data_IF_717883389743
#
_entry.id   IF_717883389743
#
_cell.length_a   1.000
_cell.length_b   1.000
_cell.length_c   1.000
_cell.angle_alpha   90.00
_cell.angle_beta   90.00
_cell.angle_gamma   90.00
#
_symmetry.space_group_name_H-M   'P 1'
#
loop_
_entity.id
_entity.type
_entity.pdbx_description
1 polymer ?
#
# COMPACT_ATOMS: atom_id res chain seq x y z
N UNK A 1 54.74 -17.22 50.70
CA UNK A 1 55.17 -18.64 50.94
C UNK A 1 53.91 -19.49 51.33
N UNK A 2 53.80 -20.84 51.00
CA UNK A 2 54.53 -21.74 50.18
C UNK A 2 53.98 -22.91 49.90
N UNK A 3 53.98 -23.42 48.76
CA UNK A 3 54.35 -24.76 47.81
C UNK A 3 53.81 -25.82 48.71
N UNK A 4 53.08 -26.63 47.60
CA UNK A 4 52.54 -27.68 47.23
C UNK A 4 53.47 -29.10 48.27
N UNK A 5 53.12 -30.11 48.62
CA UNK A 5 53.89 -31.64 46.95
C UNK A 5 53.04 -32.23 46.17
N UNK A 6 53.56 -32.72 45.32
CA UNK A 6 53.42 -34.09 44.31
C UNK A 6 52.21 -34.78 43.18
N UNK A 7 52.43 -34.79 41.83
CA UNK A 7 53.52 -35.52 41.87
C UNK A 7 53.06 -36.77 40.83
N UNK A 8 54.06 -36.80 39.12
CA UNK A 8 54.14 -38.07 38.82
C UNK A 8 53.40 -38.61 37.68
N UNK A 9 54.23 -38.04 36.40
CA UNK A 9 54.20 -39.25 34.98
C UNK A 9 53.39 -39.60 34.20
N UNK A 10 54.11 -39.01 32.92
CA UNK A 10 54.01 -40.07 31.25
C UNK A 10 52.59 -40.25 30.65
N UNK A 11 52.60 -39.98 29.51
CA UNK A 11 51.66 -40.75 28.40
C UNK A 11 52.56 -40.60 27.16
N UNK A 12 52.35 -41.57 26.08
CA UNK A 12 53.20 -41.52 24.83
C UNK A 12 52.54 -41.11 23.68
N UNK A 13 53.23 -40.67 22.81
CA UNK A 13 53.28 -40.33 21.17
C UNK A 13 52.81 -41.21 20.29
N UNK A 14 51.78 -41.32 20.09
CA UNK A 14 51.28 -42.13 19.45
C UNK A 14 50.85 -41.65 17.33
N UNK A 15 51.84 -41.70 16.93
CA UNK A 15 51.68 -41.46 15.40
C UNK A 15 50.21 -42.07 14.72
N UNK A 16 49.22 -41.61 13.80
CA UNK A 16 48.08 -41.90 12.79
C UNK A 16 48.66 -42.89 11.85
N UNK A 17 48.41 -44.00 11.90
CA UNK A 17 48.34 -44.94 10.92
C UNK A 17 47.76 -44.91 9.65
N UNK A 18 47.67 -44.79 8.37
CA UNK A 18 47.81 -44.70 6.62
C UNK A 18 46.08 -45.42 7.05
N UNK A 19 45.28 -45.13 6.78
CA UNK A 19 43.73 -45.39 6.27
C UNK A 19 44.03 -45.90 4.68
N UNK A 20 43.22 -46.81 3.98
CA UNK A 20 43.32 -47.56 2.69
C UNK A 20 42.36 -46.85 1.94
N UNK A 21 41.93 -46.38 0.82
CA UNK A 21 41.17 -45.96 0.28
C UNK A 21 39.94 -47.08 -0.29
N UNK A 22 38.66 -46.73 -0.69
CA UNK A 22 38.01 -47.51 -0.89
C UNK A 22 38.13 -46.89 -2.48
N UNK A 23 37.46 -47.86 -3.80
CA UNK A 23 37.18 -47.22 -5.01
C UNK A 23 36.42 -46.20 -5.32
N UNK A 24 36.04 -45.57 -5.88
CA UNK A 24 34.84 -44.29 -6.45
C UNK A 24 34.25 -45.31 -7.82
N UNK A 25 33.14 -45.74 -7.06
CA UNK A 25 32.06 -45.89 -7.92
C UNK A 25 32.23 -44.42 -9.58
N UNK A 26 32.36 -44.92 -10.74
CA UNK A 26 32.04 -44.46 -11.33
C UNK A 26 30.95 -43.94 -11.97
N UNK A 27 30.72 -42.50 -12.29
CA UNK A 27 29.49 -41.73 -12.14
C UNK A 27 29.27 -42.05 -13.70
N UNK A 28 28.70 -42.98 -14.06
CA UNK A 28 28.01 -42.73 -15.58
C UNK A 28 26.70 -42.17 -16.13
N UNK A 29 25.61 -42.13 -15.31
CA UNK A 29 23.98 -42.36 -15.12
C UNK A 29 23.31 -40.81 -15.04
N UNK A 30 24.13 -39.74 -15.63
CA UNK A 30 24.08 -38.64 -15.21
C UNK A 30 23.81 -37.44 -16.63
N UNK A 31 24.88 -38.31 -17.33
CA UNK A 31 24.74 -37.27 -18.74
C UNK A 31 23.37 -37.24 -19.07
N UNK A 32 22.68 -38.41 -20.02
CA UNK A 32 21.64 -38.82 -20.40
C UNK A 32 20.07 -37.77 -19.97
N UNK A 33 19.80 -37.62 -18.64
CA UNK A 33 18.63 -37.34 -18.10
C UNK A 33 18.53 -35.85 -18.45
N UNK A 34 19.97 -35.28 -18.33
CA UNK A 34 19.93 -33.98 -18.59
C UNK A 34 19.80 -33.58 -20.26
N UNK A 35 20.11 -34.58 -21.34
CA UNK A 35 19.80 -34.14 -22.73
C UNK A 35 18.34 -34.38 -23.04
N UNK A 36 17.93 -35.52 -22.48
CA UNK A 36 16.34 -35.13 -22.56
C UNK A 36 15.43 -34.38 -22.32
N UNK A 37 15.69 -33.92 -20.36
CA UNK A 37 14.99 -32.68 -20.16
C UNK A 37 15.69 -31.55 -20.71
N UNK A 38 16.68 -31.36 -21.21
CA UNK A 38 16.97 -30.29 -22.15
C UNK A 38 16.12 -29.73 -23.52
N UNK A 39 16.13 -31.07 -24.01
CA UNK A 39 15.49 -31.09 -25.30
C UNK A 39 14.03 -30.98 -25.10
N UNK A 40 13.33 -31.18 -23.98
CA UNK A 40 11.85 -31.14 -23.87
C UNK A 40 11.93 -29.97 -23.34
N UNK A 41 12.38 -28.89 -22.61
CA UNK A 41 12.08 -27.63 -22.57
C UNK A 41 12.45 -27.08 -23.50
N UNK A 42 14.18 -26.99 -24.73
CA UNK A 42 14.12 -26.47 -25.83
C UNK A 42 12.35 -26.24 -26.27
N UNK A 43 12.18 -27.66 -26.82
CA UNK A 43 10.73 -27.97 -27.60
C UNK A 43 10.05 -27.29 -27.21
N UNK A 44 9.76 -27.37 -25.71
CA UNK A 44 8.69 -26.01 -24.79
C UNK A 44 8.26 -24.90 -25.27
N UNK A 45 9.55 -24.24 -25.16
CA UNK A 45 10.29 -22.95 -25.38
C UNK A 45 9.88 -22.64 -26.86
N UNK A 46 9.78 -23.31 -27.93
CA UNK A 46 9.97 -23.47 -29.26
C UNK A 46 8.38 -23.22 -29.61
N UNK A 47 7.52 -24.04 -28.49
CA UNK A 47 6.23 -24.07 -28.84
C UNK A 47 5.54 -23.35 -28.59
N UNK A 48 6.35 -22.51 -26.89
CA UNK A 48 5.25 -21.03 -26.55
C UNK A 48 5.88 -20.05 -27.52
N UNK A 49 6.63 -19.81 -27.87
CA UNK A 49 7.33 -18.95 -29.25
C UNK A 49 6.41 -19.16 -30.62
N UNK A 50 6.14 -20.25 -30.88
CA UNK A 50 5.02 -20.31 -31.94
C UNK A 50 4.14 -20.20 -31.93
N UNK A 51 3.42 -20.14 -30.36
CA UNK A 51 2.07 -19.60 -29.70
C UNK A 51 2.13 -18.17 -29.66
N UNK A 52 3.04 -17.91 -29.38
CA UNK A 52 3.37 -15.90 -29.22
C UNK A 52 2.87 -15.97 -30.73
N UNK A 53 3.99 -16.02 -31.69
CA UNK A 53 3.68 -15.48 -33.02
C UNK A 53 2.67 -15.78 -33.95
N UNK A 54 1.61 -17.02 -33.13
CA UNK A 54 0.49 -16.99 -34.00
C UNK A 54 -0.91 -16.22 -33.47
N UNK A 55 -0.42 -15.57 -32.06
CA UNK A 55 -1.13 -14.82 -31.48
C UNK A 55 -1.11 -13.22 -31.86
N UNK A 56 0.49 -13.25 -32.65
CA UNK A 56 1.16 -11.86 -33.07
C UNK A 56 0.32 -11.53 -34.83
N UNK A 57 0.22 -12.75 -35.41
CA UNK A 57 -0.06 -13.23 -36.89
C UNK A 57 -1.88 -13.26 -36.80
N UNK A 58 -2.22 -13.95 -35.64
CA UNK A 58 -4.01 -13.95 -35.58
C UNK A 58 -4.69 -12.68 -35.30
N UNK A 59 -3.94 -12.28 -34.31
CA UNK A 59 -4.68 -11.06 -33.54
C UNK A 59 -3.74 -9.71 -34.54
N UNK A 60 -4.75 -9.01 -35.79
CA UNK A 60 -4.50 -7.63 -35.88
C UNK A 60 -4.23 -6.97 -34.90
N UNK A 61 -2.65 -6.82 -34.86
CA UNK A 61 -2.23 -5.90 -33.89
C UNK A 61 -2.30 -4.43 -34.48
N UNK A 62 -3.50 -3.34 -34.15
CA UNK A 62 -3.25 -2.27 -34.25
C UNK A 62 -1.82 -1.90 -34.54
N UNK A 63 -1.50 -1.47 -36.14
CA UNK A 63 0.33 -0.61 -36.37
C UNK A 63 -0.07 0.24 -35.07
N UNK A 64 1.37 0.14 -34.74
CA UNK A 64 1.41 1.64 -34.07
C UNK A 64 1.22 2.51 -34.68
N UNK A 65 0.17 3.71 -34.61
CA UNK A 65 0.34 4.64 -35.41
C UNK A 65 1.46 5.27 -35.27
N UNK A 66 1.79 5.57 -36.41
CA UNK A 66 3.39 6.37 -35.78
C UNK A 66 2.48 7.78 -35.75
N UNK A 67 3.07 8.19 -34.41
CA UNK A 67 3.10 9.11 -33.35
C UNK A 67 4.05 10.07 -34.68
N UNK A 68 3.42 10.64 -35.87
CA UNK A 68 3.65 11.66 -36.33
C UNK A 68 4.06 12.51 -34.73
N UNK A 69 5.49 12.75 -34.47
CA UNK A 69 6.09 13.30 -34.20
C UNK A 69 6.00 15.19 -34.71
N UNK A 70 4.86 15.40 -33.76
CA UNK A 70 4.42 16.80 -34.26
C UNK A 70 5.94 17.77 -34.61
N UNK A 71 6.10 18.24 -35.67
CA UNK A 71 7.18 19.03 -35.64
C UNK A 71 6.82 19.99 -34.87
N UNK A 72 7.24 19.94 -33.51
CA UNK A 72 7.75 20.90 -32.40
C UNK A 72 8.31 22.08 -33.45
N UNK A 73 7.20 22.73 -33.75
CA UNK A 73 7.36 24.15 -34.41
C UNK A 73 7.47 24.95 -32.39
N UNK A 74 8.74 25.45 -32.62
CA UNK A 74 8.61 26.11 -31.66
C UNK A 74 7.14 26.70 -31.60
N UNK A 75 6.64 26.10 -30.01
CA UNK A 75 5.15 27.29 -30.02
C UNK A 75 5.93 28.30 -29.71
N UNK A 76 6.11 29.67 -30.40
CA UNK A 76 6.11 30.96 -30.48
C UNK A 76 4.76 31.39 -29.45
N UNK A 77 4.57 30.83 -28.48
CA UNK A 77 3.37 31.21 -27.72
C UNK A 77 3.57 32.72 -28.06
N UNK A 78 3.04 33.50 -29.10
CA UNK A 78 2.59 34.81 -29.47
C UNK A 78 1.93 35.06 -27.97
N UNK A 79 3.09 35.16 -26.65
CA UNK A 79 2.07 36.08 -26.10
C UNK A 79 0.85 37.36 -26.10
N UNK A 80 0.10 36.76 -26.36
CA UNK A 80 -1.06 37.86 -26.66
C UNK A 80 -0.64 38.75 -25.36
N UNK A 81 -0.09 40.19 -25.36
CA UNK A 81 -0.18 41.12 -24.51
C UNK A 81 -1.52 41.39 -23.91
N UNK A 82 -2.50 41.16 -24.09
CA UNK A 82 -3.95 41.33 -23.63
C UNK A 82 -4.05 39.95 -23.29
N UNK A 83 -4.02 38.71 -23.37
CA UNK A 83 -4.31 37.72 -22.41
C UNK A 83 -4.01 37.88 -21.01
N UNK A 84 -4.82 38.64 -20.13
CA UNK A 84 -5.31 38.84 -18.65
C UNK A 84 -5.14 37.58 -18.52
N UNK A 85 -4.20 37.07 -17.91
CA UNK A 85 -4.43 36.02 -16.77
C UNK A 85 -5.53 36.54 -16.14
N UNK A 86 -6.79 35.90 -16.33
CA UNK A 86 -7.33 35.97 -15.34
C UNK A 86 -7.38 35.07 -14.03
N UNK A 87 -6.50 35.47 -13.10
CA UNK A 87 -6.65 35.05 -12.02
C UNK A 87 -8.47 34.33 -11.33
N UNK A 88 -8.06 32.96 -11.24
CA UNK A 88 -9.30 32.64 -10.29
C UNK A 88 -10.48 33.53 -9.34
N UNK A 89 -10.96 33.76 -9.30
CA UNK A 89 -11.81 34.68 -7.94
C UNK A 89 -11.74 33.63 -7.08
N UNK A 90 -10.92 34.22 -6.26
CA UNK A 90 -11.24 33.34 -4.64
C UNK A 90 -11.45 34.11 -3.51
N UNK A 91 -11.70 33.82 -2.42
CA UNK A 91 -11.83 34.72 -1.54
C UNK A 91 -10.71 34.82 -0.90
N UNK A 92 -9.92 33.60 -0.46
CA UNK A 92 -8.43 33.39 0.12
C UNK A 92 -7.41 32.83 -1.45
N UNK A 93 -6.34 33.29 -0.99
CA UNK A 93 -5.07 32.55 -2.06
C UNK A 93 -4.04 32.60 -0.80
N UNK A 94 -3.55 31.47 -1.24
CA UNK A 94 -2.14 31.17 0.34
C UNK A 94 -1.46 32.19 -0.09
N UNK A 95 -0.64 32.39 -0.91
CA UNK A 95 -0.27 33.62 -1.29
C UNK A 95 0.01 34.83 -0.57
N UNK A 96 -1.50 35.14 -0.60
CA UNK A 96 -2.12 36.61 -0.27
C UNK A 96 -1.94 36.08 1.43
N UNK A 97 -2.27 35.19 2.18
CA UNK A 97 -2.83 34.90 3.17
C UNK A 97 -0.84 34.67 3.92
N UNK A 98 0.08 34.09 3.43
CA UNK A 98 0.89 33.96 3.69
C UNK A 98 1.87 35.81 4.24
N UNK A 99 1.30 36.39 3.04
CA UNK A 99 2.35 37.59 2.63
C UNK A 99 1.21 38.78 4.41
N UNK A 100 0.31 38.19 4.76
CA UNK A 100 -0.24 39.10 5.75
C UNK A 100 -0.47 38.69 6.87
N UNK A 101 -0.43 37.35 7.68
CA UNK A 101 -0.04 36.37 8.51
C UNK A 101 1.59 36.87 9.16
N UNK A 102 1.59 37.40 10.47
CA UNK A 102 2.73 37.97 11.18
C UNK A 102 3.30 36.56 11.72
N UNK A 103 2.89 35.29 11.56
CA UNK A 103 3.12 34.11 12.12
C UNK A 103 3.99 33.81 13.94
N UNK A 104 3.39 34.73 14.34
CA UNK A 104 3.84 34.81 15.89
C UNK A 104 3.34 33.37 16.99
N UNK A 105 4.33 33.10 17.38
CA UNK A 105 4.10 31.93 18.61
C UNK A 105 4.03 32.11 20.20
N UNK A 106 2.46 32.74 20.24
CA UNK A 106 2.36 33.04 21.20
C UNK A 106 1.26 32.03 21.96
N UNK A 107 1.55 31.52 23.60
CA UNK A 107 0.62 30.50 24.23
C UNK A 107 -0.50 30.65 24.73
N UNK A 108 -1.48 30.41 23.53
CA UNK A 108 -3.21 30.21 23.56
C UNK A 108 -3.69 29.85 24.77
N UNK A 109 -2.78 29.17 25.97
CA UNK A 109 -3.24 28.43 26.89
C UNK A 109 -3.46 27.07 26.97
N UNK A 110 -4.87 26.39 27.44
CA UNK A 110 -5.08 25.19 26.72
C UNK A 110 -4.96 24.87 25.62
N UNK A 111 -5.78 25.54 24.27
CA UNK A 111 -5.42 25.41 23.54
C UNK A 111 -3.73 26.37 23.21
N UNK A 112 -2.69 25.41 22.93
CA UNK A 112 -1.69 26.32 23.13
C UNK A 112 -1.27 27.42 21.50
N UNK A 113 -1.84 26.85 20.20
CA UNK A 113 -1.86 27.62 19.60
C UNK A 113 -2.70 28.54 18.77
N UNK A 114 -3.53 28.53 19.54
CA UNK A 114 -5.26 29.23 19.76
C UNK A 114 -5.73 30.55 20.59
N UNK A 115 -7.15 30.37 20.85
CA UNK A 115 -7.21 31.22 21.88
C UNK A 115 -8.20 30.72 22.63
N UNK A 116 -8.64 31.36 23.58
CA UNK A 116 -9.60 31.21 24.79
C UNK A 116 -11.11 31.24 23.72
N UNK A 117 -11.75 29.71 23.42
CA UNK A 117 -12.88 29.94 22.64
C UNK A 117 -14.20 29.93 23.85
N UNK A 118 -15.34 30.86 23.31
CA UNK A 118 -16.07 31.38 24.13
C UNK A 118 -17.45 30.94 23.29
N UNK A 119 -18.31 30.41 23.98
CA UNK A 119 -19.78 30.50 23.41
C UNK A 119 -20.66 31.35 24.05
N UNK A 120 -21.37 31.98 23.93
CA UNK A 120 -23.16 32.24 24.38
C UNK A 120 -23.89 31.04 25.08
N UNK A 121 -23.93 30.06 24.97
CA UNK A 121 -24.89 28.93 24.81
C UNK A 121 -26.14 28.95 24.29
N UNK A 122 -26.86 29.91 23.74
CA UNK A 122 -27.71 29.69 22.94
C UNK A 122 -27.83 29.51 21.43
N UNK A 123 -26.90 29.22 20.94
CA UNK A 123 -26.26 29.01 19.43
C UNK A 123 -27.21 27.71 18.64
N UNK A 124 -28.00 26.80 19.80
CA UNK A 124 -28.13 25.77 19.31
C UNK A 124 -29.69 25.36 19.69
N UNK A 125 -30.11 26.90 20.25
CA UNK A 125 -31.73 26.61 20.36
C UNK A 125 -32.82 26.35 19.16
N UNK A 126 -32.57 27.08 18.17
CA UNK A 126 -32.93 27.00 16.84
C UNK A 126 -32.59 25.69 16.32
N UNK A 127 -31.65 25.31 16.14
CA UNK A 127 -31.20 23.90 15.42
C UNK A 127 -30.02 23.05 16.12
N UNK A 128 -30.35 22.09 16.63
CA UNK A 128 -29.19 21.34 17.21
C UNK A 128 -27.88 21.24 16.11
N UNK A 129 -27.08 21.09 17.25
CA UNK A 129 -25.45 20.47 17.29
C UNK A 129 -25.53 19.14 16.52
N UNK A 130 -25.08 18.67 15.46
CA UNK A 130 -24.90 17.26 15.32
C UNK A 130 -23.81 17.07 15.39
N UNK A 131 -22.94 15.87 16.46
CA UNK A 131 -21.93 15.45 16.49
C UNK A 131 -21.61 13.94 16.10
N UNK A 132 -20.64 14.21 15.11
CA UNK A 132 -20.27 12.66 14.68
C UNK A 132 -18.66 12.37 14.98
N UNK A 133 -18.80 11.48 16.34
CA UNK A 133 -18.12 10.72 16.48
C UNK A 133 -17.51 9.28 15.27
N UNK A 134 -15.72 9.92 15.18
CA UNK A 134 -15.52 8.81 14.17
C UNK A 134 -14.31 8.14 14.39
N UNK A 135 -14.55 6.20 14.79
CA UNK A 135 -13.56 5.86 15.45
C UNK A 135 -12.79 5.37 14.30
N UNK A 136 -11.37 5.82 14.24
CA UNK A 136 -10.21 5.35 13.23
C UNK A 136 -9.34 4.69 13.91
N UNK A 137 -8.04 4.37 12.96
CA UNK A 137 -6.86 4.06 13.42
C UNK A 137 -6.12 3.91 12.60
N UNK A 138 -4.62 4.74 12.22
CA UNK A 138 -3.68 5.17 11.50
C UNK A 138 -3.07 3.97 11.46
N UNK A 139 -2.71 3.83 10.38
CA UNK A 139 -1.52 2.68 10.02
C UNK A 139 -0.59 2.50 8.96
N UNK A 140 0.33 2.77 9.72
CA UNK A 140 1.74 3.52 8.63
C UNK A 140 2.20 2.45 8.17
N UNK A 141 1.97 2.29 6.83
CA UNK A 141 2.78 1.02 6.12
C UNK A 141 4.00 1.22 5.70
N UNK A 142 4.65 1.25 6.86
CA UNK A 142 6.29 1.22 7.45
C UNK A 142 6.57 2.86 7.69
N UNK A 143 7.29 3.14 9.04
CA UNK A 143 7.30 3.73 9.87
C UNK A 143 8.65 3.64 10.66
N UNK A 144 8.52 3.12 12.06
CA UNK A 144 9.34 2.77 12.97
C UNK A 144 9.67 1.25 12.85
N UNK A 145 8.37 0.37 12.23
CA UNK A 145 8.78 -0.95 12.11
C UNK A 145 8.54 -1.56 10.84
N UNK A 146 8.40 -1.84 10.05
CA UNK A 146 8.71 -2.75 8.44
C UNK A 146 6.96 -2.77 8.37
N UNK A 147 6.58 -2.86 6.78
CA UNK A 147 5.36 -2.81 6.87
C UNK A 147 4.67 -4.32 7.16
N UNK A 148 5.72 -5.28 6.96
CA UNK A 148 5.15 -6.75 7.43
C UNK A 148 5.17 -6.87 9.35
N UNK A 149 6.17 -6.39 9.88
CA UNK A 149 6.30 -6.71 11.78
C UNK A 149 4.56 -5.60 11.78
N UNK A 150 4.87 -4.79 11.04
CA UNK A 150 3.20 -3.87 11.46
C UNK A 150 2.19 -4.77 11.44
N UNK A 151 2.40 -5.13 10.53
CA UNK A 151 0.84 -6.12 9.51
C UNK A 151 0.81 -7.20 10.78
N UNK A 152 1.99 -7.83 11.18
CA UNK A 152 1.65 -9.19 12.08
C UNK A 152 1.93 -9.06 13.56
N UNK A 153 2.20 -7.63 13.87
CA UNK A 153 1.78 -8.03 14.92
C UNK A 153 0.71 -6.67 15.58
N UNK A 154 0.48 -5.93 14.90
CA UNK A 154 -0.75 -4.77 14.82
C UNK A 154 -1.90 -4.63 13.61
N UNK A 155 -1.88 -4.30 12.72
CA UNK A 155 -2.95 -4.09 11.61
C UNK A 155 -3.77 -5.15 11.61
N UNK A 156 -3.16 -6.88 11.44
CA UNK A 156 -3.97 -7.48 11.25
C UNK A 156 -4.84 -7.74 12.30
N UNK A 157 -4.48 -7.91 13.88
CA UNK A 157 -5.49 -8.04 14.47
C UNK A 157 -6.45 -6.63 14.88
N UNK A 158 -6.05 -5.55 14.54
CA UNK A 158 -6.75 -4.29 14.16
C UNK A 158 -8.01 -4.95 13.75
N UNK A 159 -7.82 -4.94 12.01
CA UNK A 159 -8.80 -5.59 10.89
C UNK A 159 -9.92 -6.86 12.06
N UNK A 160 -9.12 -7.70 12.46
CA UNK A 160 -10.18 -8.56 12.80
C UNK A 160 -10.87 -8.36 14.19
N UNK A 161 -10.28 -7.19 14.86
CA UNK A 161 -11.25 -6.66 16.25
C UNK A 161 -12.65 -5.67 15.48
N UNK A 162 -12.11 -5.16 14.42
CA UNK A 162 -13.04 -4.11 13.57
C UNK A 162 -14.51 -5.15 13.44
N UNK A 163 -13.62 -6.35 12.46
CA UNK A 163 -14.73 -7.52 12.19
C UNK A 163 -15.69 -8.20 12.96
N UNK A 164 -14.94 -8.48 13.96
CA UNK A 164 -15.56 -8.80 15.58
C UNK A 164 -16.59 -7.94 16.03
N UNK A 165 -16.14 -6.97 16.09
CA UNK A 165 -16.79 -5.83 17.00
C UNK A 165 -17.75 -4.72 16.57
N UNK A 166 -17.75 -4.54 15.35
CA UNK A 166 -18.80 -4.16 14.32
C UNK A 166 -19.84 -4.89 14.10
N UNK A 167 -20.00 -6.16 13.90
CA UNK A 167 -20.89 -7.41 13.69
C UNK A 167 -21.81 -7.48 15.01
N UNK A 168 -21.10 -7.19 15.93
CA UNK A 168 -22.04 -7.19 17.49
C UNK A 168 -22.97 -6.04 17.53
N UNK A 169 -22.98 -5.11 17.08
CA UNK A 169 -23.77 -3.86 16.98
C UNK A 169 -24.16 -2.63 16.07
N UNK A 170 -24.99 -3.19 15.29
CA UNK A 170 -24.69 -2.61 13.60
C UNK A 170 -25.12 -0.73 13.98
N UNK A 171 -25.03 -0.20 14.98
CA UNK A 171 -24.67 1.39 14.80
C UNK A 171 -23.54 1.70 15.31
N UNK A 172 -22.21 0.95 15.72
CA UNK A 172 -21.40 0.81 15.30
C UNK A 172 -20.36 1.36 14.04
N UNK A 173 -19.52 2.27 14.21
CA UNK A 173 -19.16 2.69 12.72
C UNK A 173 -17.26 2.69 12.98
N UNK A 174 -16.98 2.71 11.88
CA UNK A 174 -15.49 2.52 11.65
C UNK A 174 -15.23 3.20 10.39
N UNK A 175 -13.48 3.71 10.26
CA UNK A 175 -13.54 4.29 9.03
C UNK A 175 -12.05 3.38 8.61
N UNK A 176 -12.19 3.19 7.79
CA UNK A 176 -10.60 2.45 7.18
C UNK A 176 -9.62 3.04 6.10
N UNK A 177 -8.36 3.25 5.83
CA UNK A 177 -7.59 4.10 4.92
C UNK A 177 -6.82 2.98 4.05
N UNK A 178 -5.96 2.26 4.73
CA UNK A 178 -5.02 2.00 4.37
C UNK A 178 -5.54 0.80 3.85
N UNK A 179 -5.22 0.86 1.87
CA UNK A 179 -5.55 -0.50 1.52
C UNK A 179 -4.64 -1.60 1.12
N UNK A 180 -3.05 -1.47 1.50
CA UNK A 180 -2.20 -2.50 1.59
C UNK A 180 -2.02 -3.14 2.90
N UNK A 181 -2.63 -2.75 3.61
CA UNK A 181 -3.40 -3.99 5.20
C UNK A 181 -4.13 -4.75 4.58
N UNK A 182 -5.36 -3.46 3.85
CA UNK A 182 -6.31 -4.50 3.87
C UNK A 182 -6.58 -5.40 3.42
N UNK A 183 -5.64 -5.34 1.70
CA UNK A 183 -5.48 -6.45 0.62
C UNK A 183 -4.91 -7.54 1.00
N UNK A 184 -3.85 -7.30 2.12
CA UNK A 184 -2.55 -8.88 2.89
C UNK A 184 -3.58 -9.41 3.74
N UNK A 185 -4.14 -8.73 4.66
CA UNK A 185 -5.41 -9.14 5.55
C UNK A 185 -6.34 -10.14 4.56
N UNK A 186 -7.04 -9.51 3.79
CA UNK A 186 -8.03 -10.06 2.78
C UNK A 186 -7.45 -11.48 2.84
N UNK A 187 -6.26 -11.64 2.21
CA UNK A 187 -5.57 -12.47 1.03
C UNK A 187 -5.06 -13.87 2.63
N UNK A 188 -5.46 -13.67 4.14
CA UNK A 188 -5.15 -14.45 4.51
C UNK A 188 -5.95 -14.29 5.52
N UNK A 189 -7.36 -13.53 5.78
CA UNK A 189 -8.85 -13.48 6.20
C UNK A 189 -9.79 -14.97 5.86
N UNK A 190 -10.27 -15.76 6.23
CA UNK A 190 -11.11 -16.84 6.27
C UNK A 190 -12.23 -16.62 5.59
N UNK A 191 -12.51 -17.79 5.03
CA UNK A 191 -13.86 -17.08 3.84
C UNK A 191 -15.38 -16.62 5.11
N UNK A 192 -15.38 -17.00 6.23
CA UNK A 192 -16.04 -16.14 7.09
C UNK A 192 -15.87 -14.70 7.53
N UNK A 193 -14.76 -14.59 7.77
CA UNK A 193 -14.56 -13.54 7.83
C UNK A 193 -14.45 -12.20 6.69
N UNK A 194 -14.25 -12.67 5.98
CA UNK A 194 -14.41 -12.10 4.02
C UNK A 194 -15.84 -11.71 4.19
N UNK A 195 -17.02 -12.73 4.51
CA UNK A 195 -18.43 -12.61 4.42
C UNK A 195 -18.84 -11.55 5.45
N UNK A 196 -18.64 -11.06 6.76
CA UNK A 196 -18.84 -10.74 7.64
C UNK A 196 -18.32 -9.42 7.38
N UNK A 197 -17.09 -9.39 7.09
CA UNK A 197 -16.74 -7.91 6.02
C UNK A 197 -16.75 -7.45 5.17
N UNK A 198 -17.56 -8.15 4.03
CA UNK A 198 -19.09 -7.80 3.35
C UNK A 198 -20.06 -7.57 3.82
N UNK A 199 -20.64 -7.59 4.67
CA UNK A 199 -21.53 -7.02 5.23
C UNK A 199 -21.52 -6.10 6.10
N UNK A 200 -20.55 -5.96 6.93
CA UNK A 200 -20.41 -4.68 7.63
C UNK A 200 -20.12 -3.43 7.18
N UNK A 201 -19.37 -3.57 5.41
CA UNK A 201 -19.13 -2.48 4.37
C UNK A 201 -20.53 -2.03 3.63
N UNK A 202 -21.22 -2.74 3.47
CA UNK A 202 -22.25 -3.33 3.14
C UNK A 202 -23.98 -2.42 3.62
N UNK A 203 -23.67 -2.80 4.40
CA UNK A 203 -24.41 -1.83 5.87
C UNK A 203 -24.29 -0.46 6.16
N UNK A 204 -23.03 -0.29 5.98
CA UNK A 204 -21.99 1.42 6.34
C UNK A 204 -21.81 1.30 7.69
N UNK A 205 -21.44 0.44 8.00
CA UNK A 205 -20.65 0.19 9.47
C UNK A 205 -19.30 0.37 9.37
N UNK A 206 -19.00 -0.19 8.10
CA UNK A 206 -17.18 0.35 7.88
C UNK A 206 -16.82 1.07 6.71
N UNK A 207 -16.85 2.24 6.63
CA UNK A 207 -16.33 2.91 5.36
C UNK A 207 -15.02 3.13 4.73
N UNK A 208 -14.33 2.60 3.89
CA UNK A 208 -13.30 3.19 3.26
C UNK A 208 -12.55 4.39 2.99
N UNK A 209 -12.04 5.18 3.13
CA UNK A 209 -11.73 6.52 3.38
C UNK A 209 -10.23 6.35 2.36
N UNK A 210 -10.40 7.71 1.68
CA UNK A 210 -8.65 7.57 0.95
C UNK A 210 -9.26 6.51 -0.49
N UNK A 211 -8.77 5.51 0.21
CA UNK A 211 -8.96 3.96 -0.80
C UNK A 211 -7.55 4.22 -1.67
N UNK A 212 -6.54 4.89 -1.41
CA UNK A 212 -5.18 4.69 -1.60
C UNK A 212 -4.44 3.40 -1.05
N UNK A 213 -3.30 3.44 -1.67
CA UNK A 213 -2.24 2.11 -1.58
C UNK A 213 -1.69 2.62 0.56
N UNK A 214 -1.09 3.40 0.78
CA UNK A 214 -0.78 4.38 1.62
C UNK A 214 -1.43 5.60 1.68
N UNK A 215 -1.67 6.43 3.08
CA UNK A 215 -1.77 8.02 2.59
C UNK A 215 -0.72 8.47 2.64
N UNK A 216 -0.25 8.82 1.05
CA UNK A 216 1.08 9.53 0.32
C UNK A 216 1.78 10.78 1.19
N UNK A 217 2.77 10.79 1.39
CA UNK A 217 3.65 12.08 1.80
C UNK A 217 2.79 13.03 0.22
N UNK A 218 2.83 14.39 0.31
CA UNK A 218 2.44 15.54 -0.72
C UNK A 218 3.21 16.69 -0.60
N UNK A 219 4.47 16.11 -0.29
CA UNK A 219 5.63 16.91 -0.46
C UNK A 219 6.42 16.51 -1.82
N UNK A 220 7.22 15.44 -1.42
CA UNK A 220 8.43 15.25 -2.65
C UNK A 220 7.57 13.59 -3.57
N UNK A 221 5.94 13.80 -3.67
CA UNK A 221 5.30 12.81 -4.23
C UNK A 221 5.06 13.47 -6.04
N UNK A 222 5.31 12.70 -6.84
CA UNK A 222 5.14 12.73 -8.27
C UNK A 222 3.50 11.91 -8.26
N UNK A 223 3.06 13.48 -9.26
CA UNK A 223 0.95 12.94 -9.78
C UNK A 223 1.33 11.71 -10.13
N UNK A 224 2.06 11.02 -10.94
CA UNK A 224 2.06 9.98 -11.82
C UNK A 224 1.60 8.63 -10.73
N UNK A 225 2.56 8.50 -9.50
CA UNK A 225 2.83 7.83 -8.44
C UNK A 225 1.30 8.01 -7.82
N UNK A 226 0.59 8.80 -7.21
CA UNK A 226 -0.80 8.76 -6.65
C UNK A 226 -1.29 7.91 -7.83
N UNK A 227 -1.20 8.69 -9.11
CA UNK A 227 -2.68 7.63 -10.35
C UNK A 227 -2.00 6.18 -9.94
N UNK A 228 -1.02 5.53 -9.55
CA UNK A 228 -0.37 4.33 -9.55
C UNK A 228 -1.02 3.49 -8.42
N UNK A 229 -0.76 4.24 -7.11
CA UNK A 229 -1.16 3.70 -5.89
C UNK A 229 -2.66 3.61 -5.77
N UNK A 230 -3.40 4.51 -6.58
CA UNK A 230 -4.88 4.74 -6.60
C UNK A 230 -5.34 3.01 -7.81
N UNK A 231 -4.54 3.01 -8.69
CA UNK A 231 -4.67 2.15 -9.78
C UNK A 231 -4.61 0.62 -9.77
N UNK A 232 -3.31 0.59 -8.48
CA UNK A 232 -2.49 -0.65 -7.50
C UNK A 232 -4.30 -1.18 -6.64
N UNK A 233 -5.49 -1.01 -6.43
CA UNK A 233 -6.55 -0.82 -5.87
C UNK A 233 -7.64 -1.35 -6.49
N UNK A 234 -7.65 -0.73 -7.90
CA UNK A 234 -9.21 -0.51 -8.44
C UNK A 234 -9.32 -2.15 -9.02
N UNK A 235 -8.46 -3.32 -9.23
CA UNK A 235 -9.36 -4.87 -9.42
C UNK A 235 -9.37 -5.62 -8.20
N UNK A 236 -8.67 -4.98 -6.98
CA UNK A 236 -9.06 -5.24 -5.29
C UNK A 236 -10.42 -4.59 -4.60
N UNK A 237 -10.69 -3.06 -5.05
CA UNK A 237 -11.92 -2.43 -5.18
C UNK A 237 -13.13 -3.09 -5.75
N UNK A 238 -12.47 -3.32 -7.18
CA UNK A 238 -13.79 -4.06 -7.91
C UNK A 238 -14.29 -5.54 -7.45
N UNK A 239 -13.22 -5.84 -6.90
CA UNK A 239 -13.68 -7.17 -6.23
C UNK A 239 -14.73 -7.79 -4.92
N UNK A 240 -14.39 -5.93 -3.95
CA UNK A 240 -14.89 -5.77 -3.09
C UNK A 240 -16.46 -5.18 -3.17
N UNK A 241 -16.39 -4.72 -3.84
CA UNK A 241 -17.35 -3.54 -3.76
C UNK A 241 -18.31 -3.49 -5.66
N UNK A 242 -17.86 -4.63 -6.04
CA UNK A 242 -19.09 -5.29 -7.50
C UNK A 242 -20.42 -5.54 -7.00
N UNK A 243 -21.17 -4.63 -6.49
CA UNK A 243 -22.51 -4.84 -6.06
C UNK A 243 -23.31 -4.63 -7.21
N UNK A 244 -24.21 -5.35 -8.25
CA UNK A 244 -25.08 -4.77 -9.14
C UNK A 244 -26.19 -3.83 -8.29
N UNK A 245 -25.70 -2.84 -8.24
CA UNK A 245 -26.57 -1.17 -7.09
C UNK A 245 -25.95 -0.39 -6.75
N UNK A 246 -26.46 0.45 -7.16
CA UNK A 246 -25.71 2.34 -6.85
C UNK A 246 -24.80 2.04 -5.64
N UNK A 247 -23.36 1.87 -5.73
CA UNK A 247 -22.86 2.85 -4.34
C UNK A 247 -21.74 3.55 -4.67
N UNK A 248 -21.37 4.45 -4.48
CA UNK A 248 -20.49 5.60 -5.26
C UNK A 248 -21.27 6.28 -5.92
N UNK A 249 -22.59 7.38 -5.45
CA UNK A 249 -22.41 8.70 -6.34
C UNK A 249 -22.01 9.76 -4.83
N UNK A 250 -20.69 10.22 -5.45
CA UNK A 250 -20.33 11.51 -4.70
C UNK A 250 -20.98 12.79 -5.07
N UNK A 251 -22.79 12.77 -5.65
CA UNK A 251 -23.33 13.79 -5.41
C UNK A 251 -24.61 13.50 -4.78
N UNK A 252 -24.63 13.15 -3.60
CA UNK A 252 -25.73 13.41 -2.85
C UNK A 252 -25.54 14.15 -2.25
N UNK A 253 -25.08 15.81 -2.28
CA UNK A 253 -25.21 16.87 -1.61
C UNK A 253 -26.39 16.80 -0.20
N UNK A 254 -25.72 17.44 0.62
CA UNK A 254 -26.29 17.66 1.68
C UNK A 254 -26.46 19.16 1.02
#
# INVERSE_FOLDING_TARGET
MAFSPSGSRRGTIVRPSRLKGKPLKRRRCFRLRNLLSTNLCILAFFFCALLFLFVILTQNIPKPQNLHRPHHHPFSRSRNPNSSLLEARVDITTKDLYDRIEFLDVDGGPWKQGWEVSFKGDEWDGEKLKVFVVPHSHNDPGWKLTVEEYYLQKSRHILDAIVQTLSKDSRRKFIWEEMSYLERWWRDASASKRDDFIKIVKNGQLEIVGGGWVMNDEAFLCLSSIGRSDLLISPFAALMFTCPGRCFDTRDGL
#
